data_IF_845692032311
#
_entry.id   IF_845692032311
#
_cell.length_a   1.000
_cell.length_b   1.000
_cell.length_c   1.000
_cell.angle_alpha   90.00
_cell.angle_beta   90.00
_cell.angle_gamma   90.00
#
_symmetry.space_group_name_H-M   'P 1'
#
loop_
_entity.id
_entity.type
_entity.pdbx_description
1 polymer ?
#
# COMPACT_ATOMS: atom_id res chain seq x y z
N UNK A 1 -3.96 -4.66 21.66
CA UNK A 1 -4.06 -3.53 20.26
C UNK A 1 -5.75 -3.79 19.80
N UNK A 2 -6.72 -3.08 21.25
CA UNK A 2 -7.87 -3.26 20.42
C UNK A 2 -8.40 -2.01 19.04
N UNK A 3 -7.78 -1.61 19.12
CA UNK A 3 -8.55 -0.25 18.26
C UNK A 3 -8.61 -0.61 16.73
N UNK A 4 -7.77 -1.62 16.37
CA UNK A 4 -7.72 -1.47 14.70
C UNK A 4 -8.90 -2.67 14.10
N UNK A 5 -9.25 -3.56 15.02
CA UNK A 5 -10.70 -3.81 14.63
C UNK A 5 -12.01 -3.07 14.35
N UNK A 6 -11.73 -2.14 15.46
CA UNK A 6 -12.90 -1.10 15.74
C UNK A 6 -12.81 0.01 14.21
N UNK A 7 -10.90 0.05 13.82
CA UNK A 7 -11.23 0.93 12.88
C UNK A 7 -11.68 0.53 11.44
N UNK A 8 -11.47 -0.50 11.30
CA UNK A 8 -11.70 -1.66 10.30
C UNK A 8 -13.69 -1.48 10.06
N UNK A 9 -13.94 -1.60 11.50
CA UNK A 9 -15.53 -1.62 11.29
C UNK A 9 -16.50 -0.20 10.72
N UNK A 10 -15.49 0.94 11.84
CA UNK A 10 -15.84 2.02 10.94
C UNK A 10 -15.85 2.90 9.76
N UNK A 11 -14.57 2.27 9.28
CA UNK A 11 -13.92 2.99 7.36
C UNK A 11 -14.74 2.19 6.74
N UNK A 12 -15.29 0.46 7.20
CA UNK A 12 -16.23 -0.13 6.27
C UNK A 12 -17.92 0.77 5.93
N UNK A 13 -18.18 1.11 7.29
CA UNK A 13 -19.22 2.08 7.01
C UNK A 13 -18.99 3.38 6.47
N UNK A 14 -18.29 3.84 7.20
CA UNK A 14 -17.68 5.40 6.13
C UNK A 14 -17.89 5.42 4.13
N UNK A 15 -16.85 3.68 3.73
CA UNK A 15 -16.96 3.74 2.17
C UNK A 15 -18.64 3.59 1.90
N UNK A 16 -19.67 2.70 3.14
CA UNK A 16 -20.87 2.41 2.52
C UNK A 16 -21.91 3.49 2.13
N UNK A 17 -21.47 4.61 2.88
CA UNK A 17 -22.29 5.65 3.76
C UNK A 17 -21.60 6.88 2.81
N UNK A 18 -20.53 6.96 2.17
CA UNK A 18 -20.23 8.43 1.64
C UNK A 18 -19.68 7.83 0.51
N UNK A 19 -19.89 9.02 -0.86
CA UNK A 19 -19.14 8.90 -2.13
C UNK A 19 -17.83 10.03 -2.39
N UNK A 20 -17.70 10.59 -1.16
CA UNK A 20 -16.95 11.64 -1.39
C UNK A 20 -15.69 10.86 -0.19
N UNK A 21 -14.03 11.22 -0.59
CA UNK A 21 -13.21 10.90 0.48
C UNK A 21 -12.93 9.48 -0.06
N UNK A 22 -13.23 8.80 -0.92
CA UNK A 22 -12.99 7.01 -1.33
C UNK A 22 -11.61 6.79 -1.03
N UNK A 23 -11.02 7.30 -1.60
CA UNK A 23 -9.66 6.71 -1.50
C UNK A 23 -8.98 7.15 -0.64
N UNK A 24 -9.17 8.18 0.15
CA UNK A 24 -8.45 8.13 1.70
C UNK A 24 -9.51 7.50 2.79
N UNK A 25 -10.41 7.05 2.37
CA UNK A 25 -11.13 5.92 3.21
C UNK A 25 -10.57 4.52 2.99
N UNK A 26 -10.50 3.70 1.94
CA UNK A 26 -10.03 2.80 1.36
C UNK A 26 -8.38 2.43 1.64
N UNK A 27 -7.64 3.88 1.94
CA UNK A 27 -6.16 3.62 1.84
C UNK A 27 -6.28 3.54 3.83
N UNK A 28 -6.84 4.61 4.66
CA UNK A 28 -6.79 4.00 5.88
C UNK A 28 -7.07 2.51 5.75
N UNK A 29 -8.50 1.76 5.41
CA UNK A 29 -8.61 0.72 6.26
C UNK A 29 -7.30 0.05 5.66
N UNK A 30 -6.68 0.11 4.46
CA UNK A 30 -5.62 -0.96 3.53
C UNK A 30 -4.73 -0.46 5.29
N UNK A 31 -4.30 0.26 5.94
CA UNK A 31 -3.00 0.50 7.02
C UNK A 31 -3.62 -0.52 7.88
N UNK A 32 -4.97 -0.01 8.51
CA UNK A 32 -5.66 -1.44 9.33
C UNK A 32 -5.54 -2.63 9.21
N UNK A 33 -5.80 -3.46 7.89
CA UNK A 33 -5.52 -4.27 7.60
C UNK A 33 -4.45 -4.91 7.97
N UNK A 34 -3.34 -4.08 7.33
CA UNK A 34 -1.66 -4.34 7.52
C UNK A 34 -1.45 -4.43 8.89
N UNK A 35 -2.02 -3.41 9.56
CA UNK A 35 -1.55 -3.93 10.78
C UNK A 35 -1.86 -5.23 11.70
N UNK A 36 -3.21 -5.48 11.18
CA UNK A 36 -3.27 -6.53 11.75
C UNK A 36 -2.90 -7.43 10.92
N UNK A 37 -2.18 -7.65 10.14
CA UNK A 37 -1.12 -8.60 9.42
C UNK A 37 -2.11 -9.34 8.28
N UNK A 38 -3.31 -8.94 7.93
CA UNK A 38 -4.13 -9.24 6.67
C UNK A 38 -3.74 -7.88 5.19
N UNK A 39 -2.22 -8.52 4.69
CA UNK A 39 -1.80 -8.27 3.29
C UNK A 39 -2.77 -7.83 2.33
N UNK A 40 -3.68 -9.32 2.49
CA UNK A 40 -4.50 -9.10 0.98
C UNK A 40 -5.40 -8.17 1.47
N UNK A 41 -6.39 -7.58 2.26
CA UNK A 41 -7.20 -6.84 2.33
C UNK A 41 -6.63 -5.77 2.16
N UNK A 42 -5.63 -5.28 2.57
CA UNK A 42 -4.41 -4.64 2.65
C UNK A 42 -4.42 -3.91 1.50
N UNK A 43 -3.56 -4.86 0.62
CA UNK A 43 -3.66 -4.46 -0.88
C UNK A 43 -4.65 -4.49 -1.74
N UNK A 44 -5.94 -4.95 -1.41
CA UNK A 44 -7.17 -4.54 -1.86
C UNK A 44 -7.81 -3.35 -2.00
N UNK A 45 -7.23 -2.43 -0.78
CA UNK A 45 -8.08 -1.79 -0.66
C UNK A 45 -7.03 -0.44 -1.02
N UNK A 46 -5.33 -0.60 -0.87
CA UNK A 46 -4.88 0.12 -1.85
C UNK A 46 -5.13 0.28 -3.38
N UNK A 47 -5.25 -0.67 -3.79
CA UNK A 47 -5.68 -0.81 -5.39
C UNK A 47 -7.29 -0.04 -5.45
N UNK A 48 -8.24 -0.38 -4.59
CA UNK A 48 -9.85 0.28 -4.94
C UNK A 48 -9.29 1.81 -4.45
N UNK A 49 -8.11 2.18 -3.54
CA UNK A 49 -8.36 3.58 -3.21
C UNK A 49 -7.46 4.37 -4.80
N UNK A 50 -6.55 3.76 -5.76
CA UNK A 50 -6.21 4.07 -6.50
C UNK A 50 -6.87 4.31 -7.58
N UNK A 51 -8.02 3.59 -7.67
CA UNK A 51 -9.09 3.72 -8.62
C UNK A 51 -9.79 5.05 -8.44
N UNK A 52 -10.32 5.47 -7.23
CA UNK A 52 -10.86 6.54 -6.81
C UNK A 52 -9.82 8.21 -7.06
N UNK A 53 -8.14 7.66 -6.98
CA UNK A 53 -7.17 8.68 -6.90
C UNK A 53 -6.17 8.02 -7.75
N UNK A 54 -6.23 8.11 -8.71
CA UNK A 54 -4.86 7.75 -10.03
C UNK A 54 -3.40 8.78 -9.98
N UNK A 55 -3.74 9.50 -9.55
CA UNK A 55 -2.84 10.90 -9.40
C UNK A 55 -1.69 10.59 -8.38
N UNK A 56 -2.43 9.89 -6.98
CA UNK A 56 -2.16 9.63 -5.79
C UNK A 56 -0.62 8.76 -5.81
N UNK A 57 0.56 9.28 -6.20
CA UNK A 57 1.98 8.71 -5.39
C UNK A 57 2.14 7.95 -4.42
N UNK A 58 1.57 8.46 -3.35
CA UNK A 58 2.13 7.76 -2.15
C UNK A 58 0.84 6.22 -2.01
N UNK A 59 -0.30 6.06 -2.81
CA UNK A 59 -0.85 4.86 -2.96
C UNK A 59 -0.42 4.10 -3.71
N UNK A 60 0.77 4.33 -4.74
CA UNK A 60 1.24 3.69 -5.61
C UNK A 60 2.77 2.76 -4.83
N UNK A 61 3.43 3.60 -3.83
CA UNK A 61 4.38 3.31 -3.04
C UNK A 61 3.86 2.77 -1.84
N UNK A 62 2.63 2.36 -1.38
CA UNK A 62 1.89 1.53 -0.03
C UNK A 62 1.63 0.06 -0.90
N UNK A 63 1.35 0.40 -2.26
CA UNK A 63 1.38 -1.23 -3.02
C UNK A 63 2.01 -2.01 -3.02
N UNK A 64 3.12 -0.87 -3.39
CA UNK A 64 4.85 -1.00 -3.54
C UNK A 64 5.25 -2.38 -2.60
N UNK A 65 5.43 -1.76 -0.92
CA UNK A 65 5.56 -1.88 0.17
C UNK A 65 4.96 -3.11 0.41
N UNK A 66 3.50 -2.69 0.05
CA UNK A 66 2.53 -4.25 0.55
C UNK A 66 2.55 -5.67 -0.10
N UNK A 67 2.99 -5.42 -1.86
CA UNK A 67 3.62 -6.52 -2.50
C UNK A 67 4.80 -6.87 -1.80
N UNK A 68 6.07 -6.05 -1.96
CA UNK A 68 7.23 -6.85 -1.32
C UNK A 68 7.22 -7.67 0.04
N UNK A 69 6.32 -6.66 0.90
CA UNK A 69 6.07 -7.18 2.42
C UNK A 69 5.84 -9.26 2.33
N UNK A 70 3.99 -8.90 1.44
CA UNK A 70 3.34 -9.98 1.36
C UNK A 70 3.98 -11.16 0.39
N UNK A 71 5.36 -10.59 -0.47
CA UNK A 71 6.05 -11.69 -1.03
C UNK A 71 7.50 -12.27 -0.34
N UNK A 72 8.09 -11.35 0.45
CA UNK A 72 9.20 -11.77 0.93
C UNK A 72 9.18 -11.78 2.74
N UNK A 73 7.83 -11.48 3.51
CA UNK A 73 7.67 -12.11 4.22
C UNK A 73 8.34 -11.63 5.47
N UNK A 74 9.06 -10.46 5.27
CA UNK A 74 10.55 -10.22 6.40
C UNK A 74 10.49 -8.84 6.68
N UNK A 75 10.87 -8.48 7.77
CA UNK A 75 11.63 -6.72 8.12
C UNK A 75 12.87 -7.11 7.95
N UNK A 76 13.26 -6.34 6.70
CA UNK A 76 15.28 -5.85 6.92
C UNK A 76 16.63 -6.53 6.26
N UNK A 77 16.35 -7.12 5.96
CA UNK A 77 17.60 -8.03 5.22
C UNK A 77 17.97 -8.02 3.78
N UNK A 78 17.07 -8.07 2.94
CA UNK A 78 17.91 -8.48 1.52
C UNK A 78 17.39 -7.80 0.50
N UNK A 79 16.90 -6.37 0.59
CA UNK A 79 17.34 -5.50 -0.61
C UNK A 79 18.49 -5.40 -0.98
N UNK A 80 19.65 -5.78 -0.94
CA UNK A 80 20.94 -5.93 -2.18
C UNK A 80 20.11 -6.97 -2.42
N UNK A 81 20.16 -7.80 -2.59
CA UNK A 81 19.57 -9.51 -3.71
C UNK A 81 18.10 -9.31 -4.41
N UNK A 82 17.44 -8.70 -3.43
CA UNK A 82 16.04 -8.18 -4.58
C UNK A 82 15.39 -6.83 -5.12
N UNK A 83 16.48 -6.20 -5.31
CA UNK A 83 16.72 -5.10 -6.46
C UNK A 83 16.29 -4.88 -7.43
N UNK A 84 16.24 -6.43 -8.13
CA UNK A 84 15.50 -6.66 -9.79
C UNK A 84 13.76 -7.18 -9.57
N UNK A 85 13.65 -7.86 -8.55
CA UNK A 85 12.49 -7.82 -8.39
C UNK A 85 11.83 -7.01 -7.90
N UNK A 86 12.38 -5.73 -6.75
CA UNK A 86 11.60 -4.58 -6.31
C UNK A 86 11.42 -3.91 -8.00
N UNK A 87 12.69 -3.72 -8.47
CA UNK A 87 12.34 -2.80 -10.28
C UNK A 87 11.31 -3.38 -10.91
N UNK A 88 11.09 -4.48 -10.46
CA UNK A 88 10.18 -5.15 -11.43
C UNK A 88 8.79 -5.08 -10.62
N UNK A 89 8.61 -4.91 -9.79
CA UNK A 89 7.64 -4.65 -8.27
C UNK A 89 6.96 -2.71 -8.90
N UNK A 90 8.15 -2.36 -8.95
CA UNK A 90 7.51 -0.76 -8.49
C UNK A 90 7.10 -0.42 -10.47
N UNK A 91 7.69 -1.65 -11.21
CA UNK A 91 7.44 -1.03 -12.88
C UNK A 91 6.27 -1.49 -13.04
N UNK A 92 5.55 -2.83 -12.67
CA UNK A 92 4.29 -3.54 -12.59
C UNK A 92 3.15 -2.64 -12.17
N UNK A 93 3.34 -2.00 -10.78
CA UNK A 93 2.81 -1.30 -10.26
C UNK A 93 2.78 0.20 -10.49
N UNK A 94 3.30 1.24 -10.60
CA UNK A 94 3.27 2.65 -11.47
C UNK A 94 2.64 2.44 -13.07
N UNK A 95 1.85 2.98 -13.28
CA UNK A 95 1.83 3.53 -14.76
C UNK A 95 3.47 4.39 -15.14
N UNK A 96 3.19 3.97 -16.57
CA UNK A 96 3.77 4.39 -17.29
C UNK A 96 4.46 5.72 -17.35
N UNK A 97 3.15 6.84 -17.16
CA UNK A 97 3.01 8.25 -17.15
C UNK A 97 3.64 8.83 -16.03
N UNK A 98 3.86 8.16 -15.01
CA UNK A 98 4.19 8.68 -13.80
C UNK A 98 5.41 8.45 -13.50
N UNK A 99 6.20 9.80 -12.59
CA UNK A 99 7.63 9.45 -12.11
C UNK A 99 7.84 7.83 -11.73
N UNK A 100 8.08 7.17 -12.05
CA UNK A 100 8.61 5.66 -10.93
C UNK A 100 9.62 6.03 -9.70
N UNK A 101 9.81 5.74 -8.63
CA UNK A 101 10.84 5.75 -7.78
C UNK A 101 12.12 4.87 -8.29
N UNK A 102 13.37 4.97 -8.07
CA UNK A 102 14.06 3.88 -8.12
C UNK A 102 14.01 3.23 -6.97
N UNK A 103 14.54 1.85 -6.75
CA UNK A 103 14.87 1.02 -5.97
C UNK A 103 15.50 1.75 -4.45
N UNK A 104 16.79 2.85 -4.77
CA UNK A 104 17.43 3.54 -3.70
C UNK A 104 16.49 4.42 -3.21
N UNK A 105 15.64 5.33 -3.52
CA UNK A 105 14.74 5.88 -3.29
C UNK A 105 13.53 5.16 -2.34
N UNK A 106 13.08 4.27 -3.25
CA UNK A 106 12.01 3.37 -2.33
C UNK A 106 12.70 2.98 -1.12
N UNK A 107 13.53 2.24 -1.02
CA UNK A 107 14.33 2.20 0.45
C UNK A 107 14.96 2.87 1.33
N UNK A 108 14.99 4.12 0.82
CA UNK A 108 15.57 5.56 2.10
C UNK A 108 14.40 5.84 2.36
N UNK A 109 13.08 5.71 1.91
CA UNK A 109 11.71 6.22 2.65
C UNK A 109 11.40 4.98 3.57
N UNK A 110 11.68 4.04 3.28
CA UNK A 110 11.16 2.54 4.76
C UNK A 110 12.24 2.48 5.88
N UNK A 111 13.53 3.47 5.77
CA UNK A 111 14.24 3.09 6.72
C UNK A 111 13.99 4.64 7.67
N UNK A 112 13.23 5.49 7.51
CA UNK A 112 12.72 6.55 8.54
C UNK A 112 11.46 6.05 9.41
#
# INVERSE_FOLDING_TARGET
MPHSDSAVIVLTKSIEKYEKGLAEFYQARSMNYFILKNNDMAIEDVKNAIEYDPSNTILYKQLVFLTIYKKFNTPSGWLEFAEKDIAKIIDDVYPDEMEKPTVDEFNDVTKR
#
